data_IF_919990447260
#
_entry.id   IF_919990447260
#
_cell.length_a   1.000
_cell.length_b   1.000
_cell.length_c   1.000
_cell.angle_alpha   90.00
_cell.angle_beta   90.00
_cell.angle_gamma   90.00
#
_symmetry.space_group_name_H-M   'P 1'
#
loop_
_entity.id
_entity.type
_entity.pdbx_description
1 polymer ?
#
# COMPACT_ATOMS: atom_id res chain seq x y z
N UNK A 1 -17.84 -31.74 -31.86
CA UNK A 1 -16.98 -32.27 -31.16
C UNK A 1 -15.57 -31.84 -31.24
N UNK A 2 -15.05 -31.58 -32.27
CA UNK A 2 -13.85 -30.73 -32.34
C UNK A 2 -14.05 -29.36 -32.56
N UNK A 3 -15.02 -28.44 -33.06
CA UNK A 3 -14.64 -27.45 -33.27
C UNK A 3 -15.49 -26.76 -31.88
N UNK A 4 -16.01 -27.56 -31.26
CA UNK A 4 -16.50 -26.84 -29.61
C UNK A 4 -15.09 -26.58 -28.41
N UNK A 5 -14.58 -27.56 -29.31
CA UNK A 5 -13.22 -27.21 -28.01
C UNK A 5 -12.06 -26.30 -28.31
N UNK A 6 -12.26 -25.89 -29.76
CA UNK A 6 -11.47 -24.61 -30.43
C UNK A 6 -11.93 -22.86 -29.47
N UNK A 7 -13.39 -23.58 -29.69
CA UNK A 7 -13.82 -22.24 -29.23
C UNK A 7 -13.85 -21.97 -27.70
N UNK A 8 -14.01 -23.15 -26.96
CA UNK A 8 -13.73 -23.13 -25.35
C UNK A 8 -12.51 -22.37 -25.10
N UNK A 9 -10.93 -23.41 -25.45
CA UNK A 9 -9.92 -22.98 -25.39
C UNK A 9 -9.98 -21.18 -26.14
N UNK A 10 -10.40 -20.71 -27.09
CA UNK A 10 -10.32 -19.65 -27.28
C UNK A 10 -11.02 -18.28 -26.25
N UNK A 11 -12.48 -19.11 -25.40
CA UNK A 11 -12.72 -18.36 -24.99
C UNK A 11 -11.90 -18.31 -23.62
N UNK A 12 -11.60 -19.41 -22.95
CA UNK A 12 -11.08 -19.23 -21.51
C UNK A 12 -9.62 -18.27 -22.08
N UNK A 13 -8.61 -18.35 -22.92
CA UNK A 13 -7.72 -17.11 -23.04
C UNK A 13 -7.92 -16.07 -22.77
N UNK A 14 -9.22 -15.77 -23.89
CA UNK A 14 -9.65 -14.26 -23.71
C UNK A 14 -9.91 -14.16 -22.49
N UNK A 15 -10.34 -14.80 -21.39
CA UNK A 15 -11.09 -14.70 -20.27
C UNK A 15 -9.62 -14.57 -19.35
N UNK A 16 -8.54 -15.40 -19.74
CA UNK A 16 -7.40 -15.21 -18.66
C UNK A 16 -6.37 -13.82 -19.18
N UNK A 17 -6.70 -13.77 -19.98
CA UNK A 17 -5.91 -12.00 -21.29
C UNK A 17 -6.35 -11.01 -20.07
N UNK A 18 -8.22 -11.22 -19.93
CA UNK A 18 -9.18 -10.26 -19.34
C UNK A 18 -8.63 -10.18 -17.72
N UNK A 19 -7.93 -10.87 -17.34
CA UNK A 19 -7.52 -11.11 -15.54
C UNK A 19 -6.34 -10.64 -15.60
N UNK A 20 -5.66 -9.83 -16.84
CA UNK A 20 -4.62 -8.98 -16.32
C UNK A 20 -5.10 -7.72 -15.75
N UNK A 21 -5.02 -7.31 -14.37
CA UNK A 21 -5.65 -6.64 -13.26
C UNK A 21 -4.47 -5.63 -13.48
N UNK A 22 -5.68 -4.20 -13.82
CA UNK A 22 -4.77 -2.95 -13.63
C UNK A 22 -4.68 -2.46 -12.35
N UNK A 23 -3.74 -2.21 -11.75
CA UNK A 23 -3.61 -2.13 -10.42
C UNK A 23 -3.89 -0.35 -10.88
N UNK A 24 -5.18 0.26 -10.66
CA UNK A 24 -4.94 1.73 -10.72
C UNK A 24 -4.96 2.21 -9.50
N UNK A 25 -3.71 2.72 -9.22
CA UNK A 25 -3.40 4.35 -7.98
C UNK A 25 -4.39 4.90 -8.18
N UNK A 26 -4.15 5.31 -6.73
CA UNK A 26 -5.24 6.71 -6.31
C UNK A 26 -4.87 8.09 -6.44
N UNK A 27 -5.51 8.91 -6.54
CA UNK A 27 -5.35 10.33 -6.79
C UNK A 27 -5.48 11.22 -5.36
N UNK A 28 -4.49 11.41 -4.67
CA UNK A 28 -4.01 12.17 -3.41
C UNK A 28 -3.59 13.76 -3.91
N UNK A 29 -4.77 14.31 -3.37
CA UNK A 29 -4.97 16.61 -3.14
C UNK A 29 -4.53 16.34 -2.05
N UNK A 30 -3.02 17.10 -2.25
CA UNK A 30 -2.10 17.91 -1.50
C UNK A 30 -3.21 19.15 -0.89
N UNK A 31 -3.43 19.14 0.77
CA UNK A 31 -4.26 20.14 1.36
C UNK A 31 -5.81 19.76 1.43
N UNK A 32 -6.21 18.84 0.41
CA UNK A 32 -7.77 18.69 -0.39
C UNK A 32 -7.83 19.88 -0.20
N UNK A 33 -9.36 20.43 0.12
CA UNK A 33 -10.08 21.20 -0.68
C UNK A 33 -8.68 22.95 -0.33
N UNK A 34 -7.98 23.09 0.16
CA UNK A 34 -7.20 24.55 0.14
C UNK A 34 -5.92 24.18 -0.87
N UNK A 35 -5.64 22.89 -1.03
CA UNK A 35 -4.39 22.49 -2.27
C UNK A 35 -3.15 23.40 -1.31
N UNK A 36 -2.11 23.60 -2.42
CA UNK A 36 -1.03 23.75 -2.28
C UNK A 36 -0.77 25.28 -1.70
N UNK A 37 -0.66 25.58 -0.45
CA UNK A 37 -0.89 26.85 0.25
C UNK A 37 0.40 27.15 1.37
N UNK A 38 0.61 28.43 1.48
CA UNK A 38 1.79 28.40 2.78
C UNK A 38 1.58 28.69 3.83
N UNK A 39 0.12 28.86 4.50
CA UNK A 39 -0.57 28.29 5.49
C UNK A 39 -1.73 27.85 5.97
N UNK A 40 -1.65 26.18 5.06
CA UNK A 40 -2.81 25.68 5.22
C UNK A 40 -3.12 25.33 6.07
N UNK A 41 -4.62 24.81 6.55
CA UNK A 41 -5.79 24.78 8.03
C UNK A 41 -4.91 23.18 8.80
N UNK A 42 -4.38 22.34 8.13
CA UNK A 42 -3.80 21.50 8.46
C UNK A 42 -2.27 21.57 7.92
N UNK A 43 -1.43 20.99 9.02
CA UNK A 43 0.25 21.22 8.03
C UNK A 43 0.00 19.93 7.20
N UNK A 44 1.13 20.08 6.37
CA UNK A 44 1.67 19.14 5.46
C UNK A 44 2.30 18.10 5.97
N UNK A 45 2.77 17.98 7.08
CA UNK A 45 2.85 16.41 8.08
C UNK A 45 2.15 16.21 8.15
N UNK A 46 1.49 16.24 8.84
CA UNK A 46 -0.15 16.08 9.59
C UNK A 46 -1.11 15.56 8.23
N UNK A 47 -1.07 15.97 6.99
CA UNK A 47 -1.51 15.80 6.24
C UNK A 47 -1.24 14.29 5.57
N UNK A 48 -0.04 14.16 6.02
CA UNK A 48 1.04 13.09 4.94
C UNK A 48 0.81 11.81 5.62
N UNK A 49 0.73 12.10 7.14
CA UNK A 49 0.71 11.26 7.93
C UNK A 49 -0.40 10.19 8.11
N UNK A 50 -1.57 10.94 7.43
CA UNK A 50 -2.66 10.34 7.63
C UNK A 50 -3.25 9.80 6.35
N UNK A 51 -2.83 10.14 5.53
CA UNK A 51 -2.40 9.54 4.19
C UNK A 51 -1.75 8.33 3.65
N UNK A 52 -2.00 6.83 3.10
CA UNK A 52 -1.23 6.19 2.46
C UNK A 52 -1.13 6.23 1.59
N UNK A 53 0.33 6.07 1.08
CA UNK A 53 1.02 6.19 -0.50
C UNK A 53 1.56 5.08 -0.89
N UNK A 54 1.13 4.65 -1.91
CA UNK A 54 1.66 3.46 -2.69
C UNK A 54 2.18 3.62 -4.39
N UNK A 55 3.30 2.38 -4.47
CA UNK A 55 3.67 2.64 -5.65
C UNK A 55 2.14 2.76 -7.05
N UNK A 56 2.24 3.34 -8.05
CA UNK A 56 1.44 3.74 -9.11
C UNK A 56 -0.07 4.78 -8.26
N UNK A 57 -0.09 5.44 -6.93
CA UNK A 57 -0.60 6.71 -6.99
C UNK A 57 -0.43 7.80 -7.74
N UNK A 58 -0.93 8.80 -7.51
CA UNK A 58 -0.55 10.50 -8.02
C UNK A 58 -1.32 11.21 -6.89
N UNK A 59 0.14 11.89 -6.67
CA UNK A 59 0.08 13.28 -6.05
C UNK A 59 -0.73 14.04 -6.92
N UNK A 60 -1.52 15.20 -6.45
CA UNK A 60 -1.83 16.07 -6.81
C UNK A 60 -1.70 17.41 -6.13
N UNK A 61 -1.34 18.38 -6.72
CA UNK A 61 -0.93 19.80 -6.12
C UNK A 61 -1.83 21.31 -6.96
N UNK A 62 -2.64 21.69 -5.92
CA UNK A 62 -3.38 22.32 -6.83
C UNK A 62 -3.19 24.04 -5.75
N UNK A 63 -2.65 24.60 -6.72
CA UNK A 63 -2.55 25.99 -6.78
C UNK A 63 -2.28 27.19 -7.53
N UNK A 64 -2.33 28.03 -7.79
CA UNK A 64 -2.46 29.43 -8.43
C UNK A 64 -1.45 29.34 -9.41
N UNK A 65 -1.14 28.97 -11.11
CA UNK A 65 -0.32 29.61 -11.72
C UNK A 65 0.02 30.89 -11.63
N UNK A 66 1.58 30.96 -11.59
CA UNK A 66 2.17 31.97 -11.32
C UNK A 66 2.84 32.41 -10.16
N UNK A 67 1.87 31.96 -9.39
CA UNK A 67 1.93 32.71 -7.64
C UNK A 67 3.21 31.39 -6.62
N UNK A 68 2.64 29.78 -7.23
CA UNK A 68 3.77 29.06 -6.79
C UNK A 68 3.93 27.93 -7.78
N UNK A 69 5.15 26.77 -7.56
CA UNK A 69 5.07 26.00 -8.17
C UNK A 69 6.16 24.91 -7.18
N UNK A 70 6.13 23.64 -7.72
CA UNK A 70 6.33 22.47 -6.98
C UNK A 70 7.72 21.98 -7.32
N UNK A 71 8.29 21.74 -6.30
CA UNK A 71 9.83 20.95 -7.10
C UNK A 71 10.29 20.05 -6.20
N UNK A 72 10.70 18.96 -6.78
CA UNK A 72 10.94 17.71 -6.01
C UNK A 72 12.34 17.70 -5.81
N UNK A 73 12.64 17.25 -4.87
CA UNK A 73 14.42 17.21 -4.53
C UNK A 73 14.83 16.31 -3.89
N UNK A 74 16.08 15.78 -4.11
CA UNK A 74 16.78 14.84 -3.85
C UNK A 74 17.48 14.25 -2.89
N UNK A 75 17.20 14.84 -1.56
CA UNK A 75 17.22 14.01 -0.52
C UNK A 75 16.56 15.47 0.42
N UNK A 76 16.71 14.46 1.97
CA UNK A 76 16.78 15.49 3.17
C UNK A 76 17.48 16.56 3.11
N UNK A 77 18.40 16.75 3.11
CA UNK A 77 19.26 18.53 2.70
C UNK A 77 19.01 19.15 2.19
N UNK A 78 18.54 18.94 0.83
CA UNK A 78 17.95 19.77 -0.29
C UNK A 78 16.70 20.33 0.28
N UNK A 79 15.45 19.14 0.70
CA UNK A 79 14.51 19.46 1.60
C UNK A 79 14.33 20.51 2.76
N UNK A 80 15.53 20.24 3.84
CA UNK A 80 15.70 21.11 5.38
C UNK A 80 16.41 22.34 4.83
N UNK A 81 16.99 22.71 3.82
CA UNK A 81 18.07 24.05 3.34
C UNK A 81 17.20 24.11 2.62
N UNK A 82 15.87 24.15 2.11
CA UNK A 82 14.84 24.63 0.34
C UNK A 82 15.56 24.82 -0.40
N UNK A 83 17.23 24.06 -0.93
CA UNK A 83 17.22 24.14 -1.96
C UNK A 83 17.15 23.60 -3.60
N UNK A 84 16.45 24.54 -4.13
CA UNK A 84 16.15 24.74 -4.87
C UNK A 84 16.78 24.99 -6.55
N UNK A 85 18.24 24.65 -6.10
CA UNK A 85 19.37 24.92 -7.65
C UNK A 85 19.00 23.83 -8.26
N UNK A 86 18.92 22.66 -8.03
CA UNK A 86 18.76 21.29 -9.04
C UNK A 86 18.07 20.23 -8.78
N UNK A 87 16.53 20.86 -8.91
CA UNK A 87 14.91 19.76 -8.69
C UNK A 87 15.20 18.40 -9.72
N UNK A 88 14.50 17.57 -8.91
CA UNK A 88 14.67 16.41 -10.31
C UNK A 88 13.82 16.72 -11.02
N UNK A 89 12.34 17.47 -10.68
CA UNK A 89 11.19 17.87 -11.20
C UNK A 89 10.93 19.11 -11.07
N UNK A 90 10.42 20.24 -12.18
CA UNK A 90 9.88 21.16 -11.53
C UNK A 90 8.39 21.87 -12.28
N UNK A 91 7.21 21.63 -11.44
CA UNK A 91 6.22 21.87 -12.29
C UNK A 91 5.28 23.17 -11.65
N UNK A 92 5.35 23.99 -12.45
CA UNK A 92 4.45 25.70 -12.71
C UNK A 92 3.57 25.18 -13.17
N UNK A 93 2.79 24.40 -13.63
CA UNK A 93 1.02 24.48 -14.14
C UNK A 93 -0.07 25.18 -13.32
N UNK A 94 0.28 24.82 -11.76
CA UNK A 94 -1.02 25.38 -11.21
C UNK A 94 -1.98 24.28 -10.65
N UNK A 95 -1.85 23.19 -11.75
CA UNK A 95 -2.56 21.65 -11.39
C UNK A 95 -1.39 20.55 -11.66
N UNK A 96 -0.48 20.39 -10.91
CA UNK A 96 0.76 19.63 -11.05
C UNK A 96 0.64 18.23 -10.51
N UNK A 97 1.41 17.31 -11.23
CA UNK A 97 0.64 15.65 -10.82
C UNK A 97 1.80 15.09 -11.32
N UNK A 98 2.44 13.95 -10.39
CA UNK A 98 3.52 13.31 -9.65
C UNK A 98 3.01 11.77 -9.49
N UNK A 99 2.95 10.77 -10.60
CA UNK A 99 2.97 9.34 -10.48
C UNK A 99 3.94 9.07 -9.55
N UNK A 100 3.79 8.28 -8.62
CA UNK A 100 5.05 7.20 -8.17
C UNK A 100 5.30 6.12 -8.35
N UNK A 101 6.35 5.43 -9.31
CA UNK A 101 6.41 4.91 -10.12
C UNK A 101 7.71 3.96 -9.16
N UNK A 102 7.85 4.35 -7.86
CA UNK A 102 8.85 3.69 -7.43
C UNK A 102 8.46 4.03 -5.57
N UNK A 103 8.74 3.10 -4.69
CA UNK A 103 8.87 3.11 -3.18
C UNK A 103 9.54 4.20 -2.54
N UNK A 104 9.50 4.59 -1.37
CA UNK A 104 10.80 5.37 -0.94
C UNK A 104 9.94 6.78 -0.32
N UNK A 105 11.07 7.64 -0.06
CA UNK A 105 11.06 9.02 0.29
C UNK A 105 10.78 10.03 -0.88
N UNK A 106 9.98 10.87 -1.38
CA UNK A 106 9.61 11.82 -1.91
C UNK A 106 9.70 13.25 -1.34
N UNK A 107 10.93 14.19 -1.54
CA UNK A 107 10.45 15.65 -1.37
C UNK A 107 10.11 16.91 -1.82
N UNK A 108 8.73 16.99 -1.51
CA UNK A 108 8.38 18.21 -2.15
C UNK A 108 8.88 19.50 -1.27
N UNK A 109 8.88 20.62 -2.33
CA UNK A 109 9.03 22.12 -1.87
C UNK A 109 8.46 22.90 -2.75
N UNK A 110 8.00 24.10 -1.91
CA UNK A 110 7.50 25.63 -2.89
C UNK A 110 8.54 25.80 -3.47
N UNK A 111 8.46 26.20 -5.08
CA UNK A 111 9.27 26.75 -6.02
C UNK A 111 9.00 28.52 -5.91
N UNK A 112 8.24 28.93 -4.98
CA UNK A 112 8.16 30.20 -4.67
C UNK A 112 9.26 30.66 -3.68
N UNK A 113 9.85 32.00 -3.60
CA UNK A 113 10.78 32.53 -2.59
C UNK A 113 10.28 32.54 -1.17
N UNK A 114 11.09 32.46 -0.34
CA UNK A 114 10.64 32.20 1.12
C UNK A 114 9.76 31.30 1.27
N UNK A 115 8.37 30.48 0.60
CA UNK A 115 7.40 29.64 0.69
C UNK A 115 7.91 28.54 1.43
N UNK A 116 9.19 27.58 1.28
CA UNK A 116 9.76 26.55 1.49
C UNK A 116 10.42 27.11 2.92
N UNK A 117 11.08 28.12 3.19
CA UNK A 117 11.41 28.57 4.50
C UNK A 117 10.19 28.36 5.60
N UNK A 118 9.37 29.12 4.90
CA UNK A 118 8.16 29.34 6.00
C UNK A 118 7.29 28.14 5.97
N UNK A 119 7.82 26.93 5.61
CA UNK A 119 7.39 25.54 5.97
C UNK A 119 6.19 24.96 4.81
N UNK A 120 6.07 25.90 3.96
CA UNK A 120 5.31 25.27 2.58
C UNK A 120 6.64 23.76 1.59
N UNK A 121 6.51 22.71 2.75
CA UNK A 121 7.31 21.53 1.90
C UNK A 121 6.48 20.19 2.90
N UNK A 122 6.72 19.38 2.04
CA UNK A 122 5.81 17.82 2.17
C UNK A 122 7.02 16.91 1.92
N UNK A 123 6.68 16.01 2.96
CA UNK A 123 7.55 14.55 2.90
C UNK A 123 6.42 13.48 2.81
N UNK A 124 6.48 12.62 1.38
CA UNK A 124 5.97 11.32 1.37
C UNK A 124 6.67 10.46 1.63
N UNK A 125 5.82 9.46 1.69
CA UNK A 125 7.06 7.96 2.06
C UNK A 125 6.11 7.08 1.20
N UNK A 126 6.50 6.78 -0.05
CA UNK A 126 5.77 5.45 -0.56
C UNK A 126 5.82 4.07 -0.37
N UNK A 127 4.98 3.13 -0.01
CA UNK A 127 5.33 1.67 0.58
C UNK A 127 5.54 1.09 -0.60
N UNK A 128 6.47 -0.34 -0.34
CA UNK A 128 6.78 -1.36 -0.91
C UNK A 128 5.12 -1.90 -0.85
N UNK A 129 4.95 -2.58 -2.24
CA UNK A 129 4.26 -3.73 -2.02
C UNK A 129 4.94 -4.98 -0.98
N UNK A 130 4.83 -5.57 -0.04
CA UNK A 130 5.49 -6.49 0.62
C UNK A 130 6.78 -6.35 1.34
N UNK A 131 6.78 -6.18 2.69
CA UNK A 131 7.19 -7.12 3.40
C UNK A 131 6.57 -6.75 4.93
N UNK A 132 5.98 -7.56 5.44
CA UNK A 132 6.03 -7.48 7.54
C UNK A 132 6.03 -7.88 8.02
N UNK A 133 7.75 -7.26 7.75
CA UNK A 133 9.34 -7.34 8.29
C UNK A 133 9.70 -5.93 8.45
N UNK A 134 9.25 -5.71 9.08
CA UNK A 134 10.08 -4.75 10.00
C UNK A 134 9.51 -3.71 10.65
N UNK A 135 8.73 -3.92 11.60
CA UNK A 135 8.35 -2.89 12.53
C UNK A 135 8.60 -3.77 13.68
N UNK A 136 10.33 -3.90 14.12
CA UNK A 136 10.58 -4.53 15.54
C UNK A 136 9.62 -3.63 16.70
N UNK A 137 8.97 -4.56 17.53
CA UNK A 137 8.28 -3.56 18.89
C UNK A 137 10.11 -3.22 19.36
N UNK A 138 9.47 -2.34 19.58
CA UNK A 138 10.62 -1.66 20.80
C UNK A 138 10.22 -2.06 22.21
N UNK A 139 10.75 -3.72 22.39
CA UNK A 139 10.78 -4.60 23.88
C UNK A 139 10.72 -3.67 25.11
N UNK A 140 9.81 -3.17 25.51
CA UNK A 140 10.39 -2.75 26.70
C UNK A 140 11.20 -3.29 27.79
N UNK A 141 12.54 -2.94 28.46
CA UNK A 141 13.09 -4.08 29.38
C UNK A 141 12.70 -4.56 30.28
N UNK A 142 13.07 -5.79 30.09
CA UNK A 142 12.51 -6.30 31.40
C UNK A 142 13.24 -6.28 32.65
N UNK A 143 12.08 -5.60 33.87
CA UNK A 143 12.47 -4.75 35.57
C UNK A 143 12.70 -6.30 35.85
N UNK A 144 14.10 -6.66 36.44
CA UNK A 144 14.79 -7.92 37.07
C UNK A 144 13.81 -8.20 38.37
N UNK A 145 13.12 -9.54 38.20
CA UNK A 145 12.62 -10.38 38.83
C UNK A 145 13.76 -10.97 39.86
N UNK A 146 13.84 -11.57 41.04
CA UNK A 146 14.79 -12.03 41.82
C UNK A 146 14.31 -13.97 41.87
N UNK A 147 15.14 -14.32 41.91
CA UNK A 147 15.55 -15.98 41.43
C UNK A 147 14.74 -16.55 43.19
N UNK A 148 14.70 -17.81 42.57
CA UNK A 148 14.79 -19.18 43.85
C UNK A 148 14.08 -20.25 43.19
N UNK A 149 14.99 -21.84 42.95
CA UNK A 149 15.20 -22.48 42.17
C UNK A 149 14.80 -23.88 43.28
N UNK A 150 14.59 -25.01 43.24
CA UNK A 150 14.61 -25.86 41.81
C UNK A 150 13.76 -27.47 42.17
N UNK A 151 13.21 -28.01 41.16
CA UNK A 151 12.52 -29.18 41.06
C UNK A 151 12.80 -30.43 41.72
N UNK A 152 11.57 -31.23 41.55
CA UNK A 152 11.90 -32.73 41.74
C UNK A 152 10.95 -33.71 40.48
N UNK A 153 12.08 -34.28 39.95
CA UNK A 153 11.01 -35.54 39.15
C UNK A 153 10.86 -37.07 40.37
N UNK A 154 10.61 -38.14 39.28
CA UNK A 154 9.28 -38.69 38.79
C UNK A 154 8.75 -40.04 39.77
N UNK A 155 7.46 -40.56 38.94
CA UNK A 155 6.93 -42.47 39.53
C UNK A 155 5.94 -42.11 38.45
N UNK A 156 5.80 -43.55 38.21
CA UNK A 156 5.44 -43.82 36.93
C UNK A 156 4.29 -44.84 36.65
N UNK A 157 3.58 -44.75 35.23
CA UNK A 157 3.51 -46.41 34.88
C UNK A 157 1.58 -46.77 35.24
N UNK A 158 0.97 -46.40 34.56
CA UNK A 158 0.03 -47.07 34.05
C UNK A 158 -0.30 -47.47 32.35
N UNK A 159 -0.45 -48.74 31.70
CA UNK A 159 -0.51 -49.26 29.95
C UNK A 159 -1.78 -49.57 30.40
N UNK A 160 -3.20 -49.03 29.35
CA UNK A 160 -3.68 -50.53 28.23
C UNK A 160 -4.87 -49.30 27.61
N UNK A 161 -5.58 -49.95 26.18
CA UNK A 161 -5.09 -49.99 25.14
C UNK A 161 -5.50 -48.94 24.44
N UNK A 162 -5.59 -49.22 23.00
CA UNK A 162 -5.93 -48.35 21.79
C UNK A 162 -7.61 -48.90 21.08
N UNK A 163 -8.60 -48.66 20.50
CA UNK A 163 -9.34 -49.84 19.67
C UNK A 163 -9.16 -48.15 18.10
N UNK A 164 -8.83 -48.86 16.97
CA UNK A 164 -8.80 -48.84 15.47
C UNK A 164 -10.10 -48.47 14.87
N UNK A 165 -10.12 -47.83 13.42
CA UNK A 165 -10.66 -46.55 13.11
C UNK A 165 -11.98 -47.06 12.13
N UNK A 166 -12.92 -46.18 12.33
CA UNK A 166 -14.04 -46.01 11.40
C UNK A 166 -13.90 -45.15 10.35
N UNK A 167 -13.89 -45.52 9.17
CA UNK A 167 -14.21 -45.28 7.77
C UNK A 167 -14.67 -43.49 7.81
N UNK A 168 -14.06 -42.59 6.99
CA UNK A 168 -14.43 -41.60 6.11
C UNK A 168 -15.77 -41.97 4.97
N UNK A 169 -16.71 -40.98 5.11
CA UNK A 169 -18.11 -41.36 4.17
C UNK A 169 -17.60 -40.05 3.29
N UNK A 170 -17.16 -40.41 1.83
CA UNK A 170 -17.24 -39.46 0.90
C UNK A 170 -18.46 -38.51 0.48
N UNK A 171 -18.34 -37.25 0.91
CA UNK A 171 -19.72 -36.26 0.20
C UNK A 171 -19.09 -35.91 -1.40
N UNK A 172 -20.38 -36.49 -1.97
CA UNK A 172 -20.41 -36.07 -3.33
C UNK A 172 -21.19 -35.02 -3.77
N UNK A 173 -20.37 -33.93 -4.28
CA UNK A 173 -20.81 -32.76 -4.64
C UNK A 173 -21.08 -32.75 -5.94
N UNK A 174 -21.99 -32.92 -6.23
CA UNK A 174 -22.62 -32.67 -8.16
C UNK A 174 -23.35 -30.71 -7.56
N UNK A 175 -22.65 -30.04 -8.35
CA UNK A 175 -22.85 -28.88 -8.21
C UNK A 175 -22.57 -28.15 -9.60
N UNK A 176 -24.17 -28.23 -10.27
CA UNK A 176 -23.88 -27.73 -11.43
C UNK A 176 -23.60 -26.24 -12.00
N UNK A 177 -23.10 -26.33 -13.41
CA UNK A 177 -21.94 -25.45 -14.08
C UNK A 177 -22.78 -24.04 -13.90
N UNK A 178 -24.17 -23.84 -13.25
CA UNK A 178 -24.14 -22.29 -13.83
C UNK A 178 -24.24 -21.35 -12.79
N UNK A 179 -23.67 -21.60 -11.30
CA UNK A 179 -23.53 -20.97 -10.19
C UNK A 179 -21.94 -20.37 -10.01
N UNK A 180 -20.84 -21.32 -10.76
CA UNK A 180 -19.44 -20.91 -10.99
C UNK A 180 -19.51 -20.09 -11.80
N UNK A 181 -20.06 -19.16 -12.60
CA UNK A 181 -20.26 -18.04 -13.62
C UNK A 181 -20.53 -17.00 -12.85
N UNK A 182 -21.86 -16.88 -12.18
CA UNK A 182 -22.19 -15.86 -11.37
C UNK A 182 -21.14 -15.59 -10.50
N UNK A 183 -20.63 -16.29 -9.31
CA UNK A 183 -19.72 -16.53 -8.68
C UNK A 183 -18.41 -16.12 -9.19
N UNK A 184 -18.17 -16.16 -10.31
CA UNK A 184 -16.88 -15.53 -11.24
C UNK A 184 -16.78 -13.76 -11.08
N UNK A 185 -17.67 -13.82 -12.16
CA UNK A 185 -18.25 -12.62 -12.61
C UNK A 185 -18.98 -11.48 -11.28
N UNK A 186 -18.89 -12.26 -10.20
CA UNK A 186 -19.21 -11.00 -9.16
C UNK A 186 -17.91 -11.09 -8.39
N UNK A 187 -16.74 -12.00 -8.43
CA UNK A 187 -15.48 -12.21 -8.12
C UNK A 187 -14.41 -11.02 -8.73
N UNK A 188 -14.55 -11.12 -10.39
CA UNK A 188 -13.73 -10.32 -10.68
C UNK A 188 -14.17 -8.55 -10.70
N UNK A 189 -15.32 -8.22 -10.24
CA UNK A 189 -15.92 -6.95 -9.97
C UNK A 189 -15.11 -6.69 -9.03
N UNK A 190 -15.01 -7.13 -7.79
CA UNK A 190 -14.74 -7.09 -6.26
C UNK A 190 -13.36 -6.98 -6.30
N UNK A 191 -12.76 -7.77 -6.87
CA UNK A 191 -11.38 -7.48 -7.36
C UNK A 191 -10.74 -6.33 -8.10
N UNK A 192 -11.64 -5.94 -8.96
CA UNK A 192 -11.27 -4.59 -9.96
C UNK A 192 -11.29 -3.39 -9.23
N UNK A 193 -11.91 -2.85 -7.83
CA UNK A 193 -12.95 -2.29 -7.47
C UNK A 193 -11.89 -1.90 -5.72
N UNK A 194 -10.73 -2.45 -5.66
CA UNK A 194 -10.15 -2.84 -4.55
C UNK A 194 -8.57 -2.41 -4.55
#
# INVERSE_FOLDING_TARGET
MHMDSLSFVGISCIIFLSFLCSSQGHKLYVGGKEGWVLKPSESYDQWARRNRFQVNDTIVFKYKKGQDSVMVVHDNDDYTKCNKTSPIHHMKDGHSKLKFTRNGRFYFISGKDNHCELGQKLLVVVLSPDHHKSSSPVTPTPAISPVIAPTPPPSPGSVSPAPAPAKSDAMSVGGSSVLVWVFSLIMVAVFCVI
#
